data_IF_092048335683
#
_entry.id   IF_092048335683
#
_cell.length_a   1.000
_cell.length_b   1.000
_cell.length_c   1.000
_cell.angle_alpha   90.00
_cell.angle_beta   90.00
_cell.angle_gamma   90.00
#
_symmetry.space_group_name_H-M   'P 1'
#
loop_
_entity.id
_entity.type
_entity.pdbx_description
1 polymer ?
#
# COMPACT_ATOMS: atom_id res chain seq x y z
N UNK A 1 10.22 -9.97 -0.10
CA UNK A 1 9.33 -9.76 -0.02
C UNK A 1 8.10 -10.89 -0.01
N UNK A 2 6.86 -11.28 0.68
CA UNK A 2 6.20 -12.35 0.86
C UNK A 2 5.62 -12.52 -0.23
N UNK A 3 5.86 -13.93 -1.38
CA UNK A 3 4.78 -14.02 -2.20
C UNK A 3 3.43 -14.99 -2.11
N UNK A 4 1.89 -14.72 -1.90
CA UNK A 4 1.24 -15.10 -1.35
C UNK A 4 1.52 -16.67 -2.03
N UNK A 5 1.03 -17.66 -1.26
CA UNK A 5 1.02 -18.76 -1.91
C UNK A 5 -0.27 -19.39 -2.17
N UNK A 6 -1.30 -18.53 -2.39
CA UNK A 6 -2.79 -18.48 -2.88
C UNK A 6 -3.42 -16.97 -3.32
N UNK A 7 -4.28 -17.19 -4.15
CA UNK A 7 -4.89 -16.02 -4.29
C UNK A 7 -5.65 -15.63 -2.71
N UNK A 8 -5.32 -14.42 -2.05
CA UNK A 8 -6.35 -13.73 -1.22
C UNK A 8 -8.32 -13.98 -1.67
N UNK A 9 -8.73 -14.32 -0.31
CA UNK A 9 -10.08 -13.71 -0.09
C UNK A 9 -10.19 -12.17 -0.39
N UNK A 10 -11.50 -11.85 -0.30
CA UNK A 10 -11.27 -10.44 -0.26
C UNK A 10 -11.45 -9.86 1.02
N UNK A 11 -11.43 -10.84 1.88
CA UNK A 11 -11.41 -10.38 3.74
C UNK A 11 -10.20 -10.49 4.07
N UNK A 12 -8.95 -11.30 3.34
CA UNK A 12 -7.62 -11.80 3.61
C UNK A 12 -6.86 -10.33 2.92
N UNK A 13 -6.93 -9.98 1.65
CA UNK A 13 -7.08 -8.69 0.91
C UNK A 13 -7.21 -7.50 2.18
N UNK A 14 -8.52 -6.88 2.16
CA UNK A 14 -8.57 -6.43 3.20
C UNK A 14 -8.10 -6.20 4.83
N UNK A 15 -7.84 -7.26 4.86
CA UNK A 15 -6.81 -7.93 6.48
C UNK A 15 -5.39 -7.12 6.12
N UNK A 16 -5.21 -7.30 5.37
CA UNK A 16 -3.50 -7.29 4.94
C UNK A 16 -3.30 -5.86 4.70
N UNK A 17 -3.93 -5.31 3.84
CA UNK A 17 -4.21 -4.01 3.47
C UNK A 17 -3.97 -2.53 4.68
N UNK A 18 -5.24 -3.81 5.58
CA UNK A 18 -5.39 -2.51 6.43
C UNK A 18 -4.37 -2.56 7.80
N UNK A 19 -3.57 -3.90 8.05
CA UNK A 19 -2.93 -4.22 8.98
C UNK A 19 -1.39 -3.05 8.65
N UNK A 20 -1.34 -3.49 6.71
CA UNK A 20 -0.35 -2.52 6.72
C UNK A 20 -0.32 -1.39 6.62
N UNK A 21 -1.93 -0.51 6.05
CA UNK A 21 -1.59 0.86 6.30
C UNK A 21 -1.76 1.43 7.70
N UNK A 22 -1.95 0.14 8.51
CA UNK A 22 -1.84 1.25 9.88
C UNK A 22 -0.42 1.02 10.47
N UNK A 23 0.39 -0.02 10.08
CA UNK A 23 2.23 -0.10 9.89
C UNK A 23 2.79 1.36 9.99
N UNK A 24 2.26 1.41 8.75
CA UNK A 24 2.88 3.00 7.90
C UNK A 24 2.19 4.27 8.31
N UNK A 25 1.10 3.64 8.98
CA UNK A 25 0.93 5.43 9.88
C UNK A 25 1.61 5.15 11.29
N UNK A 26 2.21 4.39 11.88
CA UNK A 26 2.70 4.49 12.54
C UNK A 26 4.45 4.61 12.70
N UNK A 27 4.82 4.86 11.25
CA UNK A 27 6.44 4.77 10.50
C UNK A 27 7.22 3.75 10.63
N UNK A 28 6.82 2.56 10.12
CA UNK A 28 6.85 1.13 9.43
C UNK A 28 8.10 2.10 8.40
N UNK A 29 9.07 1.20 7.85
CA UNK A 29 9.98 1.17 6.61
C UNK A 29 8.51 0.98 5.71
N UNK A 30 8.77 1.90 4.55
CA UNK A 30 8.39 1.78 2.75
C UNK A 30 8.94 0.66 2.46
N UNK A 31 8.38 -0.20 1.50
CA UNK A 31 9.29 -1.00 0.67
C UNK A 31 8.73 -0.27 -1.23
N UNK A 32 7.61 0.49 -1.20
CA UNK A 32 7.85 0.79 -2.38
C UNK A 32 8.52 2.13 -2.55
N UNK A 33 9.21 2.45 -3.61
CA UNK A 33 9.87 4.05 -4.10
C UNK A 33 8.90 5.01 -4.05
N UNK A 34 9.43 6.05 -3.67
CA UNK A 34 8.59 7.46 -3.88
C UNK A 34 8.70 7.96 -5.22
N UNK A 35 9.62 7.58 -6.37
CA UNK A 35 9.20 8.11 -7.45
C UNK A 35 8.00 7.08 -7.95
N UNK A 36 7.92 5.88 -7.78
CA UNK A 36 7.26 5.15 -8.33
C UNK A 36 5.55 5.41 -7.76
N UNK A 37 5.49 5.49 -6.14
CA UNK A 37 4.48 6.02 -5.77
C UNK A 37 3.92 7.46 -6.21
N UNK A 38 4.75 8.54 -6.52
CA UNK A 38 4.40 9.57 -7.23
C UNK A 38 4.10 9.38 -8.42
N UNK A 39 4.73 8.76 -9.66
CA UNK A 39 4.16 8.27 -10.81
C UNK A 39 2.69 7.59 -10.32
N UNK A 40 2.99 6.14 -10.11
CA UNK A 40 0.87 5.94 -9.77
C UNK A 40 0.09 6.90 -10.12
N UNK A 41 0.22 7.85 -8.65
CA UNK A 41 -0.59 8.70 -7.62
C UNK A 41 -0.71 9.86 -8.56
N UNK A 42 -0.08 10.50 -9.57
CA UNK A 42 0.33 11.91 -9.65
C UNK A 42 -0.94 12.30 -10.59
N UNK A 43 -2.32 11.43 -11.18
CA UNK A 43 -3.37 12.03 -11.77
C UNK A 43 -4.14 12.63 -10.70
N UNK A 44 -4.03 11.48 -9.75
CA UNK A 44 -4.88 11.92 -8.29
C UNK A 44 -4.56 13.09 -7.60
N UNK A 45 -2.90 13.31 -7.34
CA UNK A 45 -2.26 14.44 -7.26
C UNK A 45 -2.70 15.79 -7.39
N UNK A 46 -2.66 15.42 -8.76
CA UNK A 46 -3.23 16.99 -10.02
C UNK A 46 -4.38 17.24 -9.58
N UNK A 47 -5.64 16.42 -9.44
CA UNK A 47 -6.65 16.46 -9.65
C UNK A 47 -6.98 17.34 -8.20
N UNK A 48 -6.10 16.72 -7.25
CA UNK A 48 -6.40 17.16 -5.73
C UNK A 48 -6.09 18.56 -5.25
N UNK A 49 -4.78 18.98 -5.84
CA UNK A 49 -3.80 19.83 -5.05
C UNK A 49 -3.81 20.56 -6.28
N UNK A 50 -4.12 20.91 -7.48
CA UNK A 50 -4.31 21.73 -8.43
C UNK A 50 -2.65 22.22 -8.62
N UNK A 51 -2.24 22.41 -10.08
CA UNK A 51 -0.78 22.05 -10.42
C UNK A 51 -0.02 23.72 -9.90
N UNK A 52 1.14 23.87 -8.80
CA UNK A 52 2.14 24.02 -9.32
C UNK A 52 2.85 23.63 -7.83
N UNK A 53 2.20 23.14 -6.27
CA UNK A 53 3.14 23.06 -5.21
C UNK A 53 2.75 21.10 -5.03
N UNK A 54 2.45 20.96 -6.07
CA UNK A 54 2.18 19.15 -5.90
C UNK A 54 3.82 18.28 -5.85
N UNK A 55 5.12 18.98 -5.74
CA UNK A 55 6.10 18.56 -6.19
C UNK A 55 6.76 18.44 -4.27
N UNK A 56 6.32 19.15 -3.74
CA UNK A 56 7.03 20.14 -2.66
C UNK A 56 5.64 19.49 -0.87
N UNK A 57 4.81 19.36 -1.10
CA UNK A 57 4.24 18.98 -0.25
C UNK A 57 3.23 17.59 -0.21
N UNK A 58 3.88 16.38 -0.10
CA UNK A 58 4.01 14.91 -0.02
C UNK A 58 3.51 14.42 1.11
N UNK A 59 2.13 14.25 1.66
CA UNK A 59 1.22 13.16 2.38
C UNK A 59 0.69 12.31 1.34
N UNK A 60 1.71 11.29 1.30
CA UNK A 60 0.74 9.80 0.92
C UNK A 60 -0.04 8.96 1.78
N UNK A 61 -1.09 8.88 1.70
CA UNK A 61 -2.31 8.12 2.16
C UNK A 61 -1.59 6.71 2.60
N UNK A 62 -1.15 6.46 3.58
CA UNK A 62 -0.66 5.07 4.41
C UNK A 62 -1.44 3.52 3.57
N UNK A 63 -2.96 4.56 3.31
CA UNK A 63 -3.82 3.33 2.86
C UNK A 63 -3.41 3.15 1.33
N UNK A 64 -3.02 4.24 0.72
CA UNK A 64 -2.76 3.77 -0.77
C UNK A 64 -1.60 3.18 -0.97
N UNK A 65 -0.44 3.25 0.06
CA UNK A 65 0.62 2.60 0.22
C UNK A 65 0.37 1.42 0.05
N UNK A 66 -0.43 0.90 0.63
CA UNK A 66 -0.31 -0.23 1.43
C UNK A 66 -1.23 -1.01 0.11
N UNK A 67 -2.15 -0.52 -0.32
CA UNK A 67 -2.39 -0.96 -1.50
C UNK A 67 -1.06 -0.91 -2.71
N UNK A 68 -0.43 -0.14 -2.97
CA UNK A 68 0.17 0.03 -3.76
C UNK A 68 1.55 -1.32 -4.00
N UNK A 69 1.92 -1.24 -2.36
CA UNK A 69 2.71 -2.93 -1.88
C UNK A 69 1.92 -3.42 -2.33
N UNK A 70 0.69 -3.97 -1.81
CA UNK A 70 -0.19 -5.60 -1.58
C UNK A 70 0.08 -5.66 -3.36
N UNK A 71 -0.49 -4.69 -4.28
CA UNK A 71 -0.46 -5.13 -5.92
C UNK A 71 0.77 -5.58 -6.99
N UNK A 72 2.07 -5.02 -6.00
CA UNK A 72 3.67 -5.34 -6.12
C UNK A 72 3.98 -5.96 -5.68
N UNK A 73 3.39 -7.27 -5.23
CA UNK A 73 3.83 -7.95 -4.06
C UNK A 73 5.08 -7.53 -3.34
N UNK A 74 4.85 -6.39 -2.32
CA UNK A 74 5.86 -5.68 -1.94
C UNK A 74 5.39 -5.44 0.00
N UNK A 75 4.12 -6.21 0.07
CA UNK A 75 4.03 -6.59 1.70
C UNK A 75 4.99 -7.63 2.73
N UNK A 76 5.51 -7.11 3.72
CA UNK A 76 6.33 -8.32 4.47
C UNK A 76 5.87 -8.95 5.62
N UNK A 77 4.57 -9.18 5.00
CA UNK A 77 3.73 -10.17 5.97
C UNK A 77 2.74 -10.65 5.24
N UNK A 78 2.17 -11.71 5.48
CA UNK A 78 0.68 -12.58 4.56
C UNK A 78 0.02 -12.67 5.87
N UNK A 79 -0.96 -14.04 5.44
CA UNK A 79 -2.02 -14.72 6.04
C UNK A 79 -2.03 -16.35 6.08
N UNK A 80 -2.26 -16.81 7.27
CA UNK A 80 -2.12 -18.31 7.23
C UNK A 80 -3.40 -18.78 7.68
N UNK A 81 -3.97 -19.61 6.40
CA UNK A 81 -5.31 -20.04 6.76
C UNK A 81 -5.94 -20.68 7.88
N UNK A 82 -6.20 -21.14 8.77
CA UNK A 82 -6.33 -22.48 9.41
C UNK A 82 -7.00 -23.25 8.41
N UNK A 83 -7.10 -24.50 8.44
CA UNK A 83 -7.59 -25.40 8.21
C UNK A 83 -8.48 -26.37 9.01
N UNK A 84 -9.57 -26.13 8.61
CA UNK A 84 -10.76 -27.12 9.54
C UNK A 84 -9.89 -28.60 9.47
N UNK A 85 -10.14 -28.98 11.06
CA UNK A 85 -9.58 -30.52 11.00
C UNK A 85 -10.68 -31.42 10.12
#
# INVERSE_FOLDING_TARGET
>A
MVKPARLHTRFERARIIGARALQIGMGAPLYAKEDELRKEFKAELISLYGLEEASVRFVLDPLKIAVYEYDNELIPIDIDPHLDE
#
